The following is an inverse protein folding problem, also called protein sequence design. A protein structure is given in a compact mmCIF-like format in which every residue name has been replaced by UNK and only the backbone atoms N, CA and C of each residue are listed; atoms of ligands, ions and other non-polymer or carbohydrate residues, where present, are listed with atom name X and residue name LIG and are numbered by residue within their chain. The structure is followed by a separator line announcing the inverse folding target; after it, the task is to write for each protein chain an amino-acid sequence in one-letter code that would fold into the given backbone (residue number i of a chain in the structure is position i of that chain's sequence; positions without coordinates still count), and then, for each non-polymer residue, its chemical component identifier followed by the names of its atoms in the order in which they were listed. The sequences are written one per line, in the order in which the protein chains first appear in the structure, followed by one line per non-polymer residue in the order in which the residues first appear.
data_IF_951955291173
#
_entry.id   IF_951955291173
#
_cell.length_a   1.000
_cell.length_b   1.000
_cell.length_c   1.000
_cell.angle_alpha   90.00
_cell.angle_beta   90.00
_cell.angle_gamma   90.00
#
_symmetry.space_group_name_H-M   'P 1'
#
loop_
_entity.id
_entity.type
_entity.pdbx_description
1 polymer ?
#
# COMPACT_ATOMS: atom_id res chain seq x y z
N UNK A 1 5.83 -1.02 17.06
CA UNK A 1 4.99 -0.59 15.82
C UNK A 1 5.42 0.74 15.28
N UNK A 2 5.83 0.88 14.02
CA UNK A 2 6.16 2.11 12.85
C UNK A 2 4.93 2.41 12.27
N UNK A 3 4.67 4.15 12.24
CA UNK A 3 3.36 4.53 11.48
C UNK A 3 4.38 5.13 10.65
N UNK A 4 3.68 4.75 9.15
CA UNK A 4 4.69 5.45 7.56
C UNK A 4 3.21 5.98 7.23
N UNK A 5 3.35 7.35 6.75
CA UNK A 5 2.76 8.12 6.35
C UNK A 5 3.15 7.99 4.59
N UNK A 6 3.02 8.09 3.44
CA UNK A 6 3.63 7.75 2.08
C UNK A 6 2.27 8.88 1.22
N UNK A 7 3.05 9.50 0.23
CA UNK A 7 2.61 10.31 -0.95
C UNK A 7 2.94 9.75 -2.24
N UNK A 8 1.86 8.96 -2.75
CA UNK A 8 2.61 8.15 -4.11
C UNK A 8 1.87 9.46 -5.22
N UNK A 9 2.80 9.24 -6.48
CA UNK A 9 2.63 10.25 -7.63
C UNK A 9 2.29 9.37 -8.84
N UNK A 10 1.34 10.32 -9.37
CA UNK A 10 1.15 9.40 -10.98
C UNK A 10 -0.01 8.70 -10.90
N UNK A 11 -1.07 8.78 -8.95
CA UNK A 11 -2.14 7.26 -8.91
C UNK A 11 -3.60 9.16 -8.50
N UNK A 12 -4.60 7.92 -8.36
CA UNK A 12 -5.20 8.95 -7.78
C UNK A 12 -5.78 8.68 -6.14
N UNK A 13 -4.94 7.96 -5.38
CA UNK A 13 -4.74 7.99 -3.68
C UNK A 13 -3.78 9.20 -3.77
N UNK A 14 -4.21 10.21 -2.77
CA UNK A 14 -3.13 11.14 -2.67
C UNK A 14 -2.57 11.02 -1.15
N UNK A 15 -2.98 10.29 -0.43
CA UNK A 15 -1.71 9.49 0.95
C UNK A 15 -2.07 8.17 1.36
N UNK A 16 -1.57 7.47 1.45
CA UNK A 16 -1.41 5.97 2.41
C UNK A 16 -0.79 6.19 3.92
N UNK A 17 -1.32 5.83 4.93
CA UNK A 17 -1.16 5.67 6.48
C UNK A 17 -1.36 4.40 6.79
N UNK A 18 -0.62 3.90 7.13
CA UNK A 18 0.05 2.38 7.36
C UNK A 18 1.01 2.01 8.83
N UNK A 19 0.47 1.47 9.38
CA UNK A 19 1.04 0.50 10.62
C UNK A 19 2.04 -1.11 10.44
N UNK A 20 3.09 -0.79 10.35
CA UNK A 20 3.93 -2.04 10.58
C UNK A 20 4.09 -2.38 12.15
N UNK A 21 4.08 -3.80 12.28
CA UNK A 21 4.58 -4.16 13.75
C UNK A 21 5.97 -4.90 13.94
N UNK A 22 6.69 -5.09 14.98
CA UNK A 22 7.85 -5.33 14.87
C UNK A 22 8.42 -6.45 14.15
N UNK A 23 7.86 -7.28 13.78
CA UNK A 23 7.61 -8.41 12.77
C UNK A 23 7.56 -7.99 11.43
N UNK A 24 7.28 -6.64 11.28
CA UNK A 24 6.99 -6.50 9.76
C UNK A 24 5.80 -6.70 9.25
N UNK A 25 4.98 -7.46 10.15
CA UNK A 25 3.19 -7.45 9.19
C UNK A 25 2.57 -6.14 9.59
N UNK A 26 1.82 -6.09 8.35
CA UNK A 26 0.23 -4.86 8.47
C UNK A 26 -0.33 -4.55 9.80
N UNK A 27 -0.32 -4.30 10.62
CA UNK A 27 -1.33 -3.96 11.31
C UNK A 27 -2.78 -3.05 10.91
N UNK A 28 -2.91 -1.93 9.84
CA UNK A 28 -3.44 -1.22 9.71
C UNK A 28 -2.96 -0.56 8.70
N UNK A 29 -3.95 0.03 7.23
CA UNK A 29 -4.03 0.49 6.58
C UNK A 29 -4.97 1.65 5.80
N UNK A 30 -4.86 2.91 6.07
CA UNK A 30 -5.79 3.77 5.54
C UNK A 30 -5.53 4.56 4.05
N UNK A 31 -6.04 4.64 3.44
CA UNK A 31 -5.50 5.27 1.90
C UNK A 31 -6.88 6.53 1.38
N UNK A 32 -6.41 7.56 1.49
CA UNK A 32 -6.68 8.79 1.07
C UNK A 32 -6.74 8.88 -0.50
N UNK A 33 -8.34 9.37 -0.69
CA UNK A 33 -8.76 9.06 -2.48
C UNK A 33 -8.68 8.06 -3.06
N UNK A 34 -9.02 8.02 -4.52
CA UNK A 34 -8.70 6.89 -5.26
C UNK A 34 -10.01 5.75 -5.21
N UNK A 35 -10.49 4.47 -5.62
CA UNK A 35 -11.11 3.83 -6.01
C UNK A 35 -11.59 3.18 -4.58
N UNK A 36 -12.64 3.48 -4.12
CA UNK A 36 -12.75 2.90 -2.60
C UNK A 36 -12.96 1.45 -2.40
N UNK A 37 -13.64 0.97 -3.39
CA UNK A 37 -13.26 -0.58 -3.52
C UNK A 37 -12.09 -1.05 -3.73
N UNK A 38 -11.74 -0.55 -4.19
CA UNK A 38 -9.96 -1.60 -4.37
C UNK A 38 -9.37 -1.05 -3.28
N UNK A 39 -9.16 0.35 -2.78
CA UNK A 39 -8.40 0.51 -1.46
C UNK A 39 -9.03 -0.37 -0.17
N UNK A 40 -10.07 -0.30 -0.01
CA UNK A 40 -10.56 -1.14 0.79
C UNK A 40 -10.33 -3.04 0.90
N UNK A 41 -10.54 -3.21 -0.41
CA UNK A 41 -10.27 -4.21 -0.43
C UNK A 41 -8.79 -4.55 -0.37
N UNK A 42 -7.99 -3.96 -0.67
CA UNK A 42 -6.79 -3.91 -0.53
C UNK A 42 -6.10 -3.85 1.24
N UNK A 43 -6.61 -3.41 2.16
CA UNK A 43 -6.65 -2.81 3.37
C UNK A 43 -7.11 -3.97 4.27
N UNK A 44 -8.43 -4.51 3.10
CA UNK A 44 -8.81 -6.08 4.03
C UNK A 44 -7.74 -6.94 3.68
N UNK A 45 -7.37 -7.11 2.92
CA UNK A 45 -5.81 -8.02 2.33
C UNK A 45 -4.97 -8.14 3.03
N UNK A 46 -4.56 -7.08 3.49
CA UNK A 46 -3.20 -7.05 3.48
C UNK A 46 -3.10 -6.95 5.22
N UNK A 47 -3.85 -6.19 5.72
CA UNK A 47 -4.16 -6.46 7.43
C UNK A 47 -3.44 -7.92 7.95
N UNK A 48 -2.42 -7.91 9.10
CA UNK A 48 -2.06 -9.31 9.07
C UNK A 48 -0.88 -10.41 8.61
N UNK A 49 -0.76 -9.72 7.37
CA UNK A 49 0.08 -10.05 6.18
C UNK A 49 1.52 -9.43 6.23
N UNK A 50 2.62 -10.28 6.11
CA UNK A 50 4.01 -9.98 6.04
C UNK A 50 4.06 -8.69 4.98
N UNK A 51 4.62 -7.23 5.50
CA UNK A 51 4.53 -6.06 4.23
C UNK A 51 6.04 -6.53 2.89
N UNK A 52 6.64 -7.28 3.16
CA UNK A 52 7.36 -7.61 1.99
C UNK A 52 6.24 -8.73 1.00
N UNK A 53 5.77 -9.68 1.86
CA UNK A 53 4.95 -10.39 0.55
C UNK A 53 3.55 -9.40 0.04
N UNK A 54 3.01 -8.75 1.14
CA UNK A 54 1.84 -7.83 -0.06
C UNK A 54 2.97 -6.70 -1.25
N UNK A 55 3.97 -6.32 -0.60
CA UNK A 55 5.12 -5.61 -1.69
C UNK A 55 5.18 -6.36 -3.12
N UNK A 56 5.11 -7.94 -3.44
CA UNK A 56 5.69 -8.21 -3.99
C UNK A 56 4.60 -8.95 -4.86
N UNK A 57 3.22 -9.10 -3.98
CA UNK A 57 1.77 -9.51 -4.86
C UNK A 57 1.63 -8.04 -5.61
N UNK A 58 1.52 -6.56 -5.37
CA UNK A 58 1.30 -5.69 -5.75
C UNK A 58 2.20 -4.94 -6.58
N UNK A 59 3.19 -4.85 -6.56
CA UNK A 59 4.11 -4.12 -7.87
C UNK A 59 4.13 -4.53 -8.86
N UNK A 60 3.12 -5.11 -9.83
CA UNK A 60 2.81 -5.01 -11.04
C UNK A 60 1.64 -5.19 -11.32
N UNK A 61 0.85 -4.19 -10.64
CA UNK A 61 -0.40 -4.13 -10.92
C UNK A 61 -0.74 -3.13 -11.39
N UNK A 62 -1.48 -2.67 -12.88
CA UNK A 62 -1.62 -1.59 -13.43
C UNK A 62 -3.04 -0.78 -13.54
N UNK A 63 -3.38 0.38 -13.80
CA UNK A 63 -4.86 1.02 -13.71
C UNK A 63 -4.60 1.90 -15.49
N UNK A 64 -5.09 0.77 -16.01
CA UNK A 64 -5.84 1.76 -17.53
C UNK A 64 -4.43 2.10 -17.72
N UNK A 65 -4.57 2.83 -18.93
CA UNK A 65 -3.00 3.41 -19.91
C UNK A 65 -1.87 4.10 -18.59
N UNK A 66 -2.24 4.06 -17.45
CA UNK A 66 -1.06 4.26 -16.79
C UNK A 66 0.25 3.44 -16.36
N UNK A 67 1.48 4.08 -16.40
CA UNK A 67 2.15 3.31 -15.82
C UNK A 67 2.70 3.27 -14.67
N UNK A 68 1.84 3.20 -13.75
CA UNK A 68 1.58 3.18 -12.10
C UNK A 68 -0.15 3.26 -11.71
N UNK A 69 -0.18 2.13 -10.54
CA UNK A 69 -1.79 1.95 -9.72
C UNK A 69 -1.44 2.55 -8.50
N UNK A 70 -2.38 2.72 -7.33
CA UNK A 70 -2.34 2.96 -6.03
C UNK A 70 -1.81 1.36 -5.53
N UNK A 71 -2.57 0.06 -6.09
CA UNK A 71 -1.62 -0.96 -5.26
C UNK A 71 0.02 -0.91 -5.60
N UNK A 72 0.73 -0.49 -6.72
CA UNK A 72 1.77 -0.76 -7.22
C UNK A 72 2.97 0.39 -6.18
N UNK A 73 2.19 1.53 -6.06
CA UNK A 73 2.76 2.43 -5.29
C UNK A 73 2.36 2.19 -4.21
N UNK A 74 1.66 1.13 -3.10
CA UNK A 74 1.51 1.10 -2.18
C UNK A 74 2.86 -0.32 -1.91
N UNK A 75 3.27 -1.12 -2.46
CA UNK A 75 3.94 -1.98 -2.80
C UNK A 75 5.33 -0.71 -3.08
N UNK A 76 5.92 0.50 -3.38
CA UNK A 76 6.66 1.21 -2.99
C UNK A 76 7.09 1.29 -1.89
N UNK A 77 5.75 1.97 -1.22
CA UNK A 77 6.09 2.71 0.28
C UNK A 77 6.26 1.75 1.58
N UNK A 78 5.75 0.77 1.06
CA UNK A 78 5.98 -0.91 2.26
C UNK A 78 7.50 -1.34 2.10
N UNK A 79 8.24 -1.20 0.66
CA UNK A 79 9.61 -1.96 0.52
C UNK A 79 10.04 -0.67 1.03
N UNK A 80 9.64 0.97 1.04
CA UNK A 80 10.75 2.26 1.53
C UNK A 80 10.85 1.76 2.99
N UNK A 81 9.64 1.55 3.45
CA UNK A 81 9.32 1.10 4.97
C UNK A 81 9.84 0.07 5.59
N UNK A 82 10.35 -0.73 4.48
CA UNK A 82 11.31 -2.36 5.50
C UNK A 82 13.07 -1.53 4.94
N UNK A 83 13.40 -1.00 4.48
CA UNK A 83 14.71 -0.33 4.85
C UNK A 83 14.98 0.21 6.16
#
# INVERSE_FOLDING_TARGET
MKNIKFRPAGVCCREMNFVLNDDNKIVNVEFIGGCPGNTLGIRSLAIGLDAKEIADKLENVSCGGRSTSCPAQFSMALREALK
#
